data_IF_084897519947
#
_entry.id   IF_084897519947
#
_cell.length_a   1.000
_cell.length_b   1.000
_cell.length_c   1.000
_cell.angle_alpha   90.00
_cell.angle_beta   90.00
_cell.angle_gamma   90.00
#
_symmetry.space_group_name_H-M   'P 1'
#
loop_
_entity.id
_entity.type
_entity.pdbx_description
1 polymer ?
#
# COMPACT_ATOMS: atom_id res chain seq x y z
N UNK A 1 -3.90 -2.08 12.58
CA UNK A 1 -4.15 -1.07 11.82
C UNK A 1 -5.04 -0.20 12.35
N UNK A 2 -5.08 0.55 11.88
CA UNK A 2 -5.65 2.20 12.14
C UNK A 2 -6.40 2.88 11.06
N UNK A 3 -7.25 2.85 11.41
CA UNK A 3 -8.38 3.57 10.28
C UNK A 3 -8.05 4.97 9.87
N UNK A 4 -7.99 5.45 8.50
CA UNK A 4 -7.71 6.51 7.84
C UNK A 4 -8.44 7.99 8.50
N UNK A 5 -9.47 7.67 8.52
CA UNK A 5 -10.53 8.81 8.99
C UNK A 5 -10.06 8.76 10.61
N UNK A 6 -10.01 8.05 11.53
CA UNK A 6 -9.55 7.78 12.83
C UNK A 6 -8.51 8.31 12.96
N UNK A 7 -7.47 8.46 12.11
CA UNK A 7 -6.16 8.99 12.48
C UNK A 7 -6.18 10.31 11.78
N UNK A 8 -6.84 10.74 10.61
CA UNK A 8 -6.97 12.21 10.62
C UNK A 8 -8.19 12.74 11.50
N UNK A 9 -9.13 12.69 12.17
CA UNK A 9 -9.71 13.24 13.37
C UNK A 9 -8.65 13.09 14.38
N UNK A 10 -7.71 12.40 14.72
CA UNK A 10 -7.16 12.49 16.19
C UNK A 10 -5.78 13.38 16.01
N UNK A 11 -5.42 13.91 14.31
CA UNK A 11 -4.41 14.65 13.86
C UNK A 11 -4.93 16.12 14.54
N UNK A 12 -6.53 16.43 14.40
CA UNK A 12 -6.81 17.82 14.61
C UNK A 12 -6.69 18.97 13.38
N UNK A 13 -5.57 20.23 14.04
CA UNK A 13 -4.97 20.71 12.81
C UNK A 13 -4.33 20.35 12.30
N UNK A 14 -3.39 19.54 12.53
CA UNK A 14 -2.02 18.98 12.00
C UNK A 14 -2.97 18.03 10.60
N UNK A 15 -1.50 18.36 9.75
CA UNK A 15 -1.72 17.52 8.12
C UNK A 15 -1.43 16.06 8.82
N UNK A 16 -2.18 15.05 7.88
CA UNK A 16 -1.84 13.73 7.98
C UNK A 16 -1.38 13.50 6.47
N UNK A 17 0.00 12.96 6.46
CA UNK A 17 0.58 12.77 4.85
C UNK A 17 0.32 11.23 4.50
N UNK A 18 0.11 11.35 3.43
CA UNK A 18 -0.02 9.76 2.84
C UNK A 18 1.34 9.91 1.67
N UNK A 19 2.45 9.14 1.33
CA UNK A 19 3.14 8.96 0.56
C UNK A 19 2.66 8.49 -0.51
N UNK A 20 2.44 8.42 -2.07
CA UNK A 20 2.17 7.84 -2.86
C UNK A 20 3.78 6.47 -2.83
N UNK A 21 3.71 5.22 -3.26
CA UNK A 21 5.02 4.18 -3.01
C UNK A 21 4.47 3.10 -4.30
N UNK A 22 5.11 2.84 -5.54
CA UNK A 22 4.82 2.12 -6.61
C UNK A 22 5.75 0.79 -6.44
N UNK A 23 4.60 -0.02 -6.15
CA UNK A 23 5.78 -1.40 -6.38
C UNK A 23 6.94 -2.12 -6.92
N UNK A 24 8.40 -2.24 -6.43
CA UNK A 24 9.46 -2.44 -7.16
C UNK A 24 9.15 -3.62 -8.19
N UNK A 25 9.34 -3.64 -9.58
CA UNK A 25 9.64 -4.35 -10.13
C UNK A 25 10.77 -5.70 -9.97
N UNK A 26 11.39 -5.45 -8.74
CA UNK A 26 12.54 -6.34 -8.85
C UNK A 26 12.45 -6.87 -7.29
N UNK A 27 12.60 -8.12 -7.32
CA UNK A 27 12.93 -8.49 -5.67
C UNK A 27 13.94 -8.25 -4.62
N UNK A 28 14.97 -7.15 -4.77
CA UNK A 28 15.63 -6.35 -4.32
C UNK A 28 15.24 -5.87 -3.43
N UNK A 29 15.72 -6.26 -1.64
CA UNK A 29 14.78 -5.85 -0.61
C UNK A 29 15.43 -4.61 -0.39
N UNK A 30 16.07 -3.64 -0.76
CA UNK A 30 16.33 -2.22 -0.94
C UNK A 30 15.51 -1.27 -0.57
N UNK A 31 14.20 -1.97 -0.92
CA UNK A 31 13.24 -0.57 -1.34
C UNK A 31 12.80 -0.67 0.48
N UNK A 32 12.61 -1.65 1.25
CA UNK A 32 12.26 -1.82 2.36
C UNK A 32 13.32 -0.28 3.01
N UNK A 33 14.77 -0.09 3.10
CA UNK A 33 15.47 0.88 3.82
C UNK A 33 14.30 2.29 3.11
N UNK A 34 14.34 2.14 1.75
CA UNK A 34 13.33 3.46 1.54
C UNK A 34 12.12 3.45 2.35
N UNK A 35 11.21 2.55 2.20
CA UNK A 35 10.12 2.50 3.08
C UNK A 35 10.11 3.26 4.88
N UNK A 36 11.46 1.96 5.34
CA UNK A 36 11.44 2.83 6.69
C UNK A 36 11.75 4.07 6.81
N UNK A 37 13.04 4.65 5.56
CA UNK A 37 13.31 6.21 5.72
C UNK A 37 11.69 7.07 5.77
N UNK A 38 10.87 6.96 4.95
CA UNK A 38 9.70 7.68 4.84
C UNK A 38 9.34 8.18 6.20
N UNK A 39 9.30 9.48 6.45
CA UNK A 39 8.25 10.35 7.39
C UNK A 39 6.97 10.44 6.98
N UNK A 40 5.90 9.39 7.08
CA UNK A 40 4.57 9.93 6.54
C UNK A 40 3.63 9.05 7.72
N UNK A 41 2.54 9.14 7.54
CA UNK A 41 1.61 8.55 8.72
C UNK A 41 0.79 7.26 7.73
N UNK A 42 0.99 7.33 6.15
CA UNK A 42 0.30 6.33 5.74
C UNK A 42 0.94 6.12 4.58
N UNK A 43 1.87 5.21 3.91
CA UNK A 43 1.92 4.53 2.84
C UNK A 43 1.24 4.34 1.67
N UNK A 44 0.76 4.40 0.28
CA UNK A 44 -0.23 4.10 -0.49
C UNK A 44 0.58 3.48 -1.34
N UNK A 45 0.41 2.47 -1.09
CA UNK A 45 0.99 1.35 -2.33
C UNK A 45 -0.21 0.84 -3.75
N UNK A 46 0.53 1.47 -4.41
CA UNK A 46 -0.01 1.58 -5.95
C UNK A 46 -0.21 0.11 -6.98
N UNK A 47 -1.57 -0.25 -7.15
CA UNK A 47 -1.57 -1.14 -8.09
C UNK A 47 -2.06 -1.03 -9.57
N UNK A 48 -1.21 -1.41 -10.15
CA UNK A 48 -0.97 -1.29 -11.79
C UNK A 48 -1.59 -2.80 -12.92
N UNK A 49 -2.72 -2.62 -12.77
CA UNK A 49 -3.16 -3.71 -13.61
C UNK A 49 -2.37 -3.98 -15.10
N UNK A 50 -1.45 -3.26 -15.83
CA UNK A 50 -1.03 -3.19 -16.80
C UNK A 50 0.19 -4.36 -16.94
N UNK A 51 0.70 -4.61 -18.23
CA UNK A 51 1.44 -5.61 -18.39
C UNK A 51 3.31 -5.38 -18.00
N UNK A 52 3.21 -4.94 -17.06
CA UNK A 52 4.65 -4.81 -16.17
C UNK A 52 4.52 -5.78 -15.03
N UNK A 53 5.09 -5.88 -15.09
CA UNK A 53 5.35 -7.63 -13.77
C UNK A 53 6.05 -6.85 -12.33
N UNK A 54 4.71 -6.70 -11.36
CA UNK A 54 4.99 -5.90 -10.67
C UNK A 54 4.57 -7.13 -9.35
N UNK A 55 5.30 -6.07 -8.28
CA UNK A 55 4.48 -7.10 -6.60
C UNK A 55 3.27 -6.71 -6.60
N UNK A 56 2.24 -7.87 -6.65
CA UNK A 56 0.87 -7.04 -5.89
C UNK A 56 0.76 -6.16 -5.38
N UNK A 57 -0.23 -5.46 -4.95
CA UNK A 57 -0.16 -3.87 -3.88
C UNK A 57 -0.58 -4.37 -2.43
N UNK A 58 -1.19 -5.53 -2.45
CA UNK A 58 -1.68 -5.95 -1.09
C UNK A 58 -0.65 -6.52 -0.39
N UNK A 59 0.18 -7.80 -1.31
CA UNK A 59 1.12 -8.32 -0.88
C UNK A 59 2.45 -7.81 -0.31
N UNK A 60 2.50 -6.50 -1.38
CA UNK A 60 3.66 -5.77 -0.33
C UNK A 60 2.81 -4.82 0.30
N UNK A 61 1.95 -4.55 0.52
CA UNK A 61 1.59 -3.36 1.31
C UNK A 61 1.91 -5.08 2.94
N UNK A 62 1.22 -5.89 2.94
CA UNK A 62 1.25 -6.68 4.21
C UNK A 62 2.92 -6.74 4.31
N UNK A 63 3.78 -6.83 3.54
CA UNK A 63 5.23 -6.93 3.57
C UNK A 63 5.95 -5.86 4.30
N UNK A 64 5.32 -4.66 3.73
CA UNK A 64 5.94 -3.36 4.42
C UNK A 64 5.08 -3.20 6.04
N UNK A 65 3.94 -3.67 6.51
CA UNK A 65 3.55 -3.71 7.71
C UNK A 65 4.41 -4.55 8.77
N UNK A 66 4.90 -6.24 8.10
CA UNK A 66 5.59 -6.95 9.07
C UNK A 66 7.05 -6.17 9.27
N UNK A 67 7.47 -6.00 8.12
CA UNK A 67 8.70 -5.65 8.35
C UNK A 67 9.19 -4.27 8.59
N UNK A 68 8.24 -3.33 8.61
CA UNK A 68 8.52 -2.08 9.94
C UNK A 68 8.01 -1.88 10.20
N UNK A 69 6.51 -2.11 10.55
CA UNK A 69 5.32 -1.63 11.84
C UNK A 69 4.61 -0.54 10.74
N UNK A 70 4.91 0.28 9.80
CA UNK A 70 4.17 1.29 8.88
C UNK A 70 2.87 0.96 8.87
N UNK A 71 2.01 2.32 8.90
CA UNK A 71 0.31 1.60 8.33
C UNK A 71 0.48 2.62 6.99
N UNK A 72 0.03 1.01 5.95
CA UNK A 72 -0.66 1.36 4.79
C UNK A 72 -1.54 0.84 3.87
N UNK A 73 -1.96 1.74 3.29
CA UNK A 73 -2.97 1.59 2.17
C UNK A 73 -2.46 1.01 0.75
N UNK A 74 -3.05 0.18 0.06
CA UNK A 74 -2.94 -0.33 -1.18
C UNK A 74 -4.50 -0.07 -1.97
N UNK A 75 -3.99 0.43 -3.30
CA UNK A 75 -5.04 0.69 -3.78
C UNK A 75 -5.44 -0.73 -4.60
N UNK A 76 -6.48 -1.12 -5.33
CA UNK A 76 -6.81 -2.26 -6.41
C UNK A 76 -7.58 -1.75 -7.53
N UNK A 77 -7.53 -1.75 -8.94
CA UNK A 77 -8.47 -1.32 -9.91
C UNK A 77 -9.73 -2.54 -10.23
N UNK A 78 -10.78 -1.82 -10.90
CA UNK A 78 -12.09 -3.20 -11.55
C UNK A 78 -11.57 -3.36 -12.77
N UNK A 79 -10.66 -2.64 -13.53
CA UNK A 79 -10.18 -2.38 -15.13
C UNK A 79 -9.57 -4.63 -15.07
N UNK A 80 -10.34 -4.99 -16.06
CA UNK A 80 -9.60 -6.49 -16.55
C UNK A 80 -10.19 -7.85 -15.06
N UNK A 81 -11.02 -7.39 -14.27
CA UNK A 81 -11.29 -8.26 -13.14
C UNK A 81 -13.27 -8.26 -13.39
N UNK A 82 -13.68 -9.84 -13.57
CA UNK A 82 -14.52 -10.22 -13.07
C UNK A 82 -15.34 -9.85 -11.49
N UNK A 83 -16.50 -10.11 -10.98
CA UNK A 83 -16.45 -10.25 -9.81
C UNK A 83 -15.74 -11.05 -8.73
N UNK A 84 -15.86 -11.82 -9.42
CA UNK A 84 -15.23 -13.30 -8.66
C UNK A 84 -14.02 -12.77 -8.42
N UNK A 85 -13.20 -12.25 -9.04
CA UNK A 85 -11.73 -12.04 -9.36
C UNK A 85 -11.52 -10.82 -8.57
N UNK A 86 -12.25 -9.68 -8.31
CA UNK A 86 -12.61 -9.05 -7.59
C UNK A 86 -12.36 -9.59 -5.61
N UNK A 87 -13.43 -10.21 -5.84
CA UNK A 87 -13.83 -10.98 -4.55
C UNK A 87 -12.56 -11.64 -3.88
N UNK A 88 -12.04 -12.25 -4.93
CA UNK A 88 -10.63 -13.04 -4.87
C UNK A 88 -9.44 -12.46 -4.11
N UNK A 89 -9.31 -11.33 -5.04
CA UNK A 89 -8.00 -10.37 -4.59
C UNK A 89 -8.50 -9.32 -2.97
N UNK A 90 -9.55 -9.49 -2.63
CA UNK A 90 -10.52 -8.83 -1.55
C UNK A 90 -10.04 -9.38 -0.29
N UNK A 91 -10.25 -11.00 -0.46
CA UNK A 91 -10.20 -11.93 0.35
C UNK A 91 -8.76 -12.87 0.16
N UNK A 92 -7.45 -12.10 -0.64
CA UNK A 92 -5.94 -12.65 -0.53
C UNK A 92 -6.13 -14.06 -1.15
#
# INVERSE_FOLDING_TARGET
MTKVINAFENRKSKPLIISDFSPPKTLKPGFLNDVRNLNVDFIFVAYNPGRSVRIESSALAHVIVQETGKEVIFSMVTRDMNKLALQSHLLG
#
